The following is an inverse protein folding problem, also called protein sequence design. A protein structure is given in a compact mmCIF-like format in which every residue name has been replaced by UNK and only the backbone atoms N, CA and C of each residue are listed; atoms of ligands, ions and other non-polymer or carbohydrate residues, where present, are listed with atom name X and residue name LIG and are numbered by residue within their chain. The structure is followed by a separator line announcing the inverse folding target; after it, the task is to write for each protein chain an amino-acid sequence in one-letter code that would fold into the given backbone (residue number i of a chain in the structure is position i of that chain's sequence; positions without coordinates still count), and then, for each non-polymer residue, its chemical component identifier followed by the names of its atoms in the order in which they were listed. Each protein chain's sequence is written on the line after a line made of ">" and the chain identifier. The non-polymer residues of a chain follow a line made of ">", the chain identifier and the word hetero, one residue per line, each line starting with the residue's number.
data_IF_687776747891
#
_entry.id   IF_687776747891
#
_cell.length_a   1.000
_cell.length_b   1.000
_cell.length_c   1.000
_cell.angle_alpha   90.00
_cell.angle_beta   90.00
_cell.angle_gamma   90.00
#
_symmetry.space_group_name_H-M   'P 1'
#
loop_
_entity.id
_entity.type
_entity.pdbx_description
1 polymer ?
#
# COMPACT_ATOMS: atom_id res chain seq x y z
N UNK A 1 -24.29 -5.43 4.61
CA UNK A 1 -23.69 -5.04 5.63
C UNK A 1 -22.12 -4.89 5.45
N UNK A 2 -21.69 -4.29 4.59
CA UNK A 2 -20.03 -4.36 4.46
C UNK A 2 -19.42 -2.66 4.64
N UNK A 3 -20.19 -1.83 4.25
CA UNK A 3 -19.72 -0.07 4.15
C UNK A 3 -20.09 0.33 5.45
N UNK A 4 -21.30 -0.40 6.29
CA UNK A 4 -21.36 0.51 7.76
C UNK A 4 -20.17 0.36 8.68
N UNK A 5 -19.26 -0.58 8.39
CA UNK A 5 -18.12 -0.94 9.17
C UNK A 5 -16.79 -0.33 9.11
N UNK A 6 -16.60 -0.14 7.31
CA UNK A 6 -15.54 0.60 6.60
C UNK A 6 -15.57 2.03 7.33
N UNK A 7 -16.57 3.08 7.50
CA UNK A 7 -17.24 4.11 7.84
C UNK A 7 -16.80 4.18 9.64
N UNK A 8 -17.27 3.54 10.20
CA UNK A 8 -17.03 3.15 11.60
C UNK A 8 -15.44 2.63 12.10
N UNK A 9 -15.07 2.38 11.36
CA UNK A 9 -13.84 1.91 11.34
C UNK A 9 -12.99 3.51 11.45
N UNK A 10 -12.69 3.86 9.97
CA UNK A 10 -11.90 4.92 9.30
C UNK A 10 -12.61 6.20 10.67
N UNK A 11 -13.17 6.01 10.68
CA UNK A 11 -14.12 7.38 11.83
C UNK A 11 -13.40 7.09 13.47
N UNK A 12 -13.07 5.75 13.60
CA UNK A 12 -12.13 5.56 14.52
C UNK A 12 -10.65 5.74 14.82
N UNK A 13 -9.49 5.44 14.11
CA UNK A 13 -8.42 5.20 13.28
C UNK A 13 -8.43 5.78 12.23
N UNK A 14 -8.80 7.49 12.43
CA UNK A 14 -7.77 8.12 10.87
C UNK A 14 -7.12 8.12 10.86
N UNK A 15 -6.05 8.86 12.37
CA UNK A 15 -4.83 8.39 11.84
C UNK A 15 -3.93 7.87 11.20
N UNK A 16 -3.94 6.17 11.31
CA UNK A 16 -3.69 5.02 10.57
C UNK A 16 -3.92 5.22 8.84
N UNK A 17 -5.40 5.57 8.74
CA UNK A 17 -5.52 6.02 7.23
C UNK A 17 -5.25 6.81 6.36
N UNK A 18 -4.39 7.71 7.36
CA UNK A 18 -3.68 8.89 7.09
C UNK A 18 -2.38 9.15 6.92
N UNK A 19 -1.77 7.99 7.72
CA UNK A 19 -0.46 7.76 7.84
C UNK A 19 0.00 6.57 6.41
N UNK A 20 -0.94 5.93 5.75
CA UNK A 20 -0.99 5.00 4.95
C UNK A 20 -1.01 5.95 3.70
N UNK A 21 -2.38 6.88 3.83
CA UNK A 21 -2.09 7.97 2.32
C UNK A 21 -1.10 8.61 2.32
N UNK A 22 -0.18 9.16 3.60
CA UNK A 22 0.65 10.04 3.21
C UNK A 22 2.23 9.33 2.70
N UNK A 23 1.79 8.34 3.56
CA UNK A 23 3.13 7.09 2.77
C UNK A 23 3.20 7.06 1.14
N UNK A 24 1.96 6.33 0.67
CA UNK A 24 1.71 6.12 -0.46
C UNK A 24 1.51 7.29 -1.40
N UNK A 25 1.17 8.55 -0.88
CA UNK A 25 1.38 9.83 -1.70
C UNK A 25 3.17 10.10 -1.40
N UNK A 26 3.66 10.30 -0.68
CA UNK A 26 5.48 10.35 -0.90
C UNK A 26 5.58 9.44 -2.14
N UNK A 27 5.19 8.37 -2.11
CA UNK A 27 6.02 7.22 -2.95
C UNK A 27 5.78 7.72 -4.44
N UNK A 28 4.44 8.07 -4.05
CA UNK A 28 3.87 8.14 -5.97
C UNK A 28 4.35 9.31 -6.39
N UNK A 29 4.71 10.78 -5.30
CA UNK A 29 5.74 11.96 -5.51
C UNK A 29 6.76 11.12 -5.78
N UNK A 30 7.73 10.48 -5.26
CA UNK A 30 8.74 9.86 -6.00
C UNK A 30 9.15 9.08 -6.96
N UNK A 31 8.15 8.26 -7.20
CA UNK A 31 8.42 8.01 -8.79
C UNK A 31 8.62 8.98 -10.12
N UNK A 32 7.15 10.10 -9.74
CA UNK A 32 7.36 11.28 -10.63
C UNK A 32 8.75 12.29 -10.55
N UNK A 33 9.04 12.30 -9.26
CA UNK A 33 10.56 13.11 -9.73
C UNK A 33 11.72 12.71 -9.66
N UNK A 34 11.76 10.68 -9.60
CA UNK A 34 13.07 10.49 -10.21
C UNK A 34 12.27 9.56 -11.77
N UNK A 35 11.45 10.33 -12.85
CA UNK A 35 11.62 9.88 -13.50
C UNK A 35 12.61 9.52 -15.02
N UNK A 36 13.85 10.15 -14.44
CA UNK A 36 15.03 10.02 -14.97
C UNK A 36 15.67 8.32 -14.67
N UNK A 37 15.24 7.71 -14.07
CA UNK A 37 16.05 6.53 -12.88
C UNK A 37 14.70 5.43 -12.69
N UNK A 38 14.73 4.63 -13.61
CA UNK A 38 13.70 3.48 -13.86
C UNK A 38 14.19 2.49 -12.63
N UNK A 39 15.36 2.46 -12.18
CA UNK A 39 15.85 1.50 -11.01
C UNK A 39 15.39 1.99 -10.18
N UNK A 40 15.76 3.20 -9.39
CA UNK A 40 14.96 4.05 -8.67
C UNK A 40 13.77 4.13 -8.60
N UNK A 41 12.41 4.69 -9.78
CA UNK A 41 11.21 4.20 -9.68
C UNK A 41 10.68 2.59 -9.26
N UNK A 42 11.68 2.15 -9.62
CA UNK A 42 11.00 0.22 -9.22
C UNK A 42 11.52 0.17 -8.00
N UNK A 43 12.53 0.71 -7.31
CA UNK A 43 12.92 0.71 -5.79
C UNK A 43 11.63 1.51 -4.92
N UNK A 44 11.41 2.66 -5.61
CA UNK A 44 9.88 2.86 -5.16
C UNK A 44 8.79 2.35 -4.91
N UNK A 45 8.43 1.86 -6.21
CA UNK A 45 7.64 0.91 -6.33
C UNK A 45 7.68 -0.54 -5.79
N UNK A 46 8.39 -0.90 -4.94
CA UNK A 46 8.96 -2.37 -4.48
C UNK A 46 8.61 -1.89 -2.78
N UNK A 47 9.35 -0.31 -2.36
CA UNK A 47 8.99 -0.16 -1.15
C UNK A 47 7.51 0.14 -0.78
N UNK A 48 6.90 0.98 -1.55
CA UNK A 48 5.76 1.54 -1.43
C UNK A 48 4.42 -0.02 -1.11
N UNK A 49 4.87 -1.19 -2.28
CA UNK A 49 4.53 -2.16 -2.06
C UNK A 49 4.25 -3.39 -0.71
N UNK A 50 5.55 -2.65 -0.01
CA UNK A 50 6.13 -3.90 1.18
C UNK A 50 5.73 -2.47 2.26
N UNK A 51 5.85 -1.04 1.90
CA UNK A 51 5.29 -0.24 2.85
C UNK A 51 3.69 -0.75 3.46
N UNK A 52 2.75 -1.00 2.44
CA UNK A 52 1.59 -1.28 2.49
C UNK A 52 0.74 -2.77 2.91
N UNK A 53 1.57 -3.73 2.82
CA UNK A 53 1.66 -5.31 3.08
C UNK A 53 1.77 -5.35 5.08
N UNK A 54 3.27 -4.20 5.09
CA UNK A 54 3.28 -3.85 6.25
C UNK A 54 2.39 -2.99 7.38
N UNK A 55 2.12 -2.38 6.98
CA UNK A 55 0.86 -1.32 7.60
C UNK A 55 -0.40 -1.93 7.28
N UNK A 56 -0.83 -2.96 6.80
CA UNK A 56 -2.26 -4.15 6.82
C UNK A 56 -1.91 -4.66 8.05
N UNK A 57 -0.80 -5.59 8.00
CA UNK A 57 -0.13 -6.15 9.05
C UNK A 57 -0.83 -5.97 10.37
N UNK A 58 -0.07 -4.27 10.19
CA UNK A 58 0.43 -3.62 11.67
C UNK A 58 -1.24 -3.45 12.24
N UNK A 59 -1.97 -3.33 11.21
CA UNK A 59 -3.71 -2.23 11.59
C UNK A 59 -4.55 -3.54 11.80
N UNK A 60 -4.38 -4.40 11.20
CA UNK A 60 -5.13 -6.04 11.60
C UNK A 60 -4.45 -6.42 13.06
N UNK A 61 -3.45 -6.80 13.03
CA UNK A 61 -2.93 -7.05 14.70
C UNK A 61 -3.15 -6.34 15.39
N UNK A 62 -3.34 -4.89 15.73
CA UNK A 62 -3.65 -4.04 16.63
C UNK A 62 -5.29 -3.72 16.96
N UNK A 63 -5.96 -4.69 15.69
CA UNK A 63 -7.40 -4.78 16.38
C UNK A 63 -7.74 -5.62 16.18
N UNK A 64 -7.09 -6.83 16.96
CA UNK A 64 -6.85 -8.17 16.47
C UNK A 64 -8.00 -9.21 15.96
N UNK A 65 -7.63 -9.18 14.57
CA UNK A 65 -8.47 -9.41 12.93
C UNK A 65 -7.33 -9.73 12.39
N UNK A 66 -6.28 -10.00 12.49
CA UNK A 66 -4.91 -10.55 11.57
C UNK A 66 -5.43 -11.67 11.60
N UNK A 67 -5.71 -12.52 10.43
CA UNK A 67 -5.90 -13.54 9.79
C UNK A 67 -5.34 -13.43 8.54
N UNK A 68 -4.96 -15.40 8.25
CA UNK A 68 -3.49 -15.71 6.96
C UNK A 68 -4.44 -14.77 5.80
N UNK A 69 -5.47 -15.10 5.46
CA UNK A 69 -6.60 -14.75 4.57
C UNK A 69 -6.18 -13.19 4.33
N UNK A 70 -6.12 -12.40 5.37
CA UNK A 70 -5.51 -10.81 5.53
C UNK A 70 -4.72 -10.51 4.33
N UNK A 71 -3.41 -11.27 5.19
CA UNK A 71 -2.02 -10.93 4.96
C UNK A 71 -2.13 -11.46 3.27
N UNK A 72 -2.78 -12.30 3.21
CA UNK A 72 -2.41 -12.84 1.28
C UNK A 72 -3.72 -12.02 0.57
N UNK A 73 -4.53 -11.23 1.48
CA UNK A 73 -5.02 -10.48 0.45
C UNK A 73 -4.02 -9.16 0.03
N UNK A 74 -3.70 -8.42 1.07
CA UNK A 74 -2.84 -7.55 1.16
C UNK A 74 -1.20 -7.53 0.03
N UNK A 75 -0.87 -9.04 0.15
CA UNK A 75 -0.15 -9.50 -0.62
C UNK A 75 -0.37 -9.49 -2.27
N UNK A 76 -1.35 -10.00 -2.20
CA UNK A 76 -1.83 -10.23 -3.76
C UNK A 76 -2.28 -9.07 -4.44
N UNK A 77 -2.50 -7.71 -3.81
CA UNK A 77 -3.13 -6.24 -3.79
C UNK A 77 -1.27 -5.29 -4.12
N UNK A 78 -0.72 -6.24 -3.86
CA UNK A 78 0.85 -5.08 -3.37
C UNK A 78 1.52 -5.86 -4.72
N UNK A 79 1.17 -7.39 -4.96
CA UNK A 79 1.73 -7.91 -6.30
C UNK A 79 1.34 -7.83 -7.53
N UNK A 80 -0.07 -7.18 -7.16
CA UNK A 80 -1.08 -6.91 -8.69
C UNK A 80 -0.10 -5.21 -9.14
N UNK A 81 0.10 -4.24 -8.20
CA UNK A 81 0.18 -3.45 -8.47
C UNK A 81 1.91 -3.26 -9.06
N UNK A 82 2.88 -3.99 -8.07
CA UNK A 82 4.15 -3.82 -8.57
C UNK A 82 4.48 -4.54 -9.89
N UNK A 83 3.39 -5.50 -9.95
CA UNK A 83 3.20 -6.34 -11.90
C UNK A 83 2.39 -5.41 -12.52
N UNK A 84 1.70 -4.54 -12.35
CA UNK A 84 0.81 -3.74 -13.53
C UNK A 84 2.41 -2.01 -13.94
N UNK A 85 2.36 -1.72 -12.49
CA UNK A 85 3.45 -0.60 -12.76
C UNK A 85 4.54 -0.35 -13.20
N UNK A 86 5.28 -1.96 -12.52
CA UNK A 86 6.58 -2.37 -12.66
C UNK A 86 6.43 -2.54 -14.75
N UNK A 87 5.56 -3.23 -14.99
CA UNK A 87 5.16 -3.45 -16.42
C UNK A 87 5.51 -1.90 -16.98
N UNK A 88 5.19 -0.80 -16.84
CA UNK A 88 4.67 0.42 -17.41
C UNK A 88 6.24 0.80 -17.82
N UNK A 89 6.90 0.67 -16.07
CA UNK A 89 8.29 1.13 -16.04
C UNK A 89 9.45 0.45 -16.73
N UNK A 90 9.17 -0.89 -17.05
CA UNK A 90 10.07 -1.84 -17.72
C UNK A 90 10.00 -1.49 -19.37
N UNK A 91 9.14 -1.03 -19.94
CA UNK A 91 8.88 -1.27 -21.12
C UNK A 91 9.12 -0.05 -22.03
N UNK A 92 9.39 1.31 -21.02
CA UNK A 92 10.11 3.00 -20.77
C UNK A 92 11.56 2.59 -21.28
#
# INVERSE_FOLDING_TARGET
>A
MTQILFEKDLSRHPLHYFTLLSLQLVGLWGLFWFNYDHAMQFTILLSMAVAYVVWGVVHHHQHRDLHFKIIFEYVLVALFAVLLFGSLLLRT
#
